data_IF_812757832975
#
_entry.id   IF_812757832975
#
_cell.length_a   1.000
_cell.length_b   1.000
_cell.length_c   1.000
_cell.angle_alpha   90.00
_cell.angle_beta   90.00
_cell.angle_gamma   90.00
#
_symmetry.space_group_name_H-M   'P 1'
#
loop_
_entity.id
_entity.type
_entity.pdbx_description
1 polymer ?
#
# COMPACT_ATOMS: atom_id res chain seq x y z
N UNK A 1 18.32 24.97 0.08
CA UNK A 1 18.29 23.64 0.26
C UNK A 1 17.58 22.74 -0.19
N UNK A 2 17.84 21.76 -0.83
CA UNK A 2 17.17 20.99 -1.59
C UNK A 2 16.23 19.84 -0.51
N UNK A 3 14.79 19.68 -0.24
CA UNK A 3 14.32 19.28 0.41
C UNK A 3 14.66 17.36 0.63
N UNK A 4 15.22 16.39 1.69
CA UNK A 4 15.34 15.11 1.50
C UNK A 4 14.62 14.92 2.45
N UNK A 5 13.69 14.02 1.45
CA UNK A 5 12.24 12.97 2.86
C UNK A 5 12.77 11.80 2.33
N UNK A 6 12.75 10.96 3.71
CA UNK A 6 12.94 9.80 3.67
C UNK A 6 11.34 8.73 4.10
N UNK A 7 11.64 7.51 3.81
CA UNK A 7 10.84 6.49 4.32
C UNK A 7 11.55 5.33 4.66
N UNK A 8 11.00 5.27 6.52
CA UNK A 8 12.22 4.49 7.62
C UNK A 8 11.32 2.75 7.82
N UNK A 9 11.05 2.22 7.02
CA UNK A 9 10.68 0.83 7.48
C UNK A 9 11.35 0.27 7.88
N UNK A 10 10.94 -0.24 9.67
CA UNK A 10 11.43 -1.64 9.93
C UNK A 10 11.13 -3.18 9.28
N UNK A 11 11.64 -3.94 8.65
CA UNK A 11 11.28 -5.08 7.77
C UNK A 11 10.79 -6.07 9.11
N UNK A 12 9.93 -6.15 9.62
CA UNK A 12 9.75 -6.56 10.57
C UNK A 12 7.96 -7.99 10.57
N UNK A 13 7.35 -7.16 8.74
CA UNK A 13 6.61 -7.96 8.72
C UNK A 13 6.12 -7.23 7.36
N UNK A 14 4.99 -7.41 6.69
CA UNK A 14 4.54 -6.82 5.31
C UNK A 14 4.41 -4.83 5.67
N UNK A 15 4.34 -5.12 4.27
CA UNK A 15 4.55 -3.48 4.06
C UNK A 15 2.72 -2.91 4.58
N UNK A 16 2.86 -2.34 6.10
CA UNK A 16 1.32 -1.94 5.99
C UNK A 16 0.72 -1.03 5.04
N UNK A 17 -0.54 -0.62 5.15
CA UNK A 17 -1.32 0.50 4.12
C UNK A 17 -1.00 2.01 5.39
N UNK A 18 -0.96 1.64 6.37
CA UNK A 18 -0.34 2.98 7.33
C UNK A 18 1.08 3.21 6.49
N UNK A 19 2.15 2.46 6.55
CA UNK A 19 3.28 2.92 6.22
C UNK A 19 3.46 3.25 4.62
N UNK A 20 2.41 2.48 3.44
CA UNK A 20 2.51 2.92 2.47
C UNK A 20 2.10 4.04 2.23
N UNK A 21 1.39 4.38 2.98
CA UNK A 21 0.76 5.89 3.10
C UNK A 21 1.83 7.14 3.34
N UNK A 22 2.39 6.14 4.70
CA UNK A 22 3.64 7.77 5.24
C UNK A 22 4.93 7.95 3.79
N UNK A 23 4.70 6.38 3.43
CA UNK A 23 6.30 6.40 2.32
C UNK A 23 5.31 7.37 1.32
N UNK A 24 4.10 7.15 0.67
CA UNK A 24 3.08 7.99 -0.04
C UNK A 24 3.88 9.55 0.16
N UNK A 25 3.18 9.98 1.30
CA UNK A 25 3.82 11.72 1.61
C UNK A 25 5.13 12.00 1.55
N UNK A 26 5.68 11.19 2.01
CA UNK A 26 7.18 11.69 1.96
C UNK A 26 7.69 11.41 0.50
N UNK A 27 7.19 10.47 -0.93
CA UNK A 27 7.55 10.87 -1.65
C UNK A 27 6.64 12.18 -2.33
N UNK A 28 5.56 11.90 -2.32
CA UNK A 28 4.56 13.54 -3.13
C UNK A 28 5.56 14.73 -2.20
N UNK A 29 5.72 14.85 -0.58
CA UNK A 29 6.29 15.83 -0.97
C UNK A 29 7.68 16.43 -1.45
N UNK A 30 8.36 15.19 -1.18
CA UNK A 30 9.57 15.46 -2.12
C UNK A 30 9.98 16.02 -3.21
N UNK A 31 9.21 14.91 -4.22
CA UNK A 31 8.38 15.06 -5.45
C UNK A 31 8.16 17.18 -6.26
N UNK A 32 7.43 17.44 -5.43
CA UNK A 32 6.32 18.35 -4.84
C UNK A 32 7.63 19.59 -5.26
N UNK A 33 8.36 19.64 -4.08
CA UNK A 33 9.79 20.61 -3.89
C UNK A 33 10.99 20.49 -4.79
N UNK A 34 10.67 19.33 -5.86
CA UNK A 34 11.90 19.16 -6.54
C UNK A 34 13.19 18.22 -5.83
N UNK A 35 12.60 17.61 -4.80
CA UNK A 35 13.73 16.93 -3.71
C UNK A 35 14.08 15.65 -3.92
N UNK A 36 14.84 14.90 -2.80
CA UNK A 36 15.34 13.35 -3.19
C UNK A 36 13.93 12.74 -2.11
N UNK A 37 13.27 11.57 -2.73
CA UNK A 37 12.78 11.09 -1.65
C UNK A 37 13.47 9.60 -1.28
N UNK A 38 14.19 9.18 0.04
CA UNK A 38 14.98 8.25 0.07
C UNK A 38 14.31 6.90 1.11
N UNK A 39 15.33 5.70 1.25
CA UNK A 39 15.11 4.91 1.78
C UNK A 39 15.82 4.30 2.52
N UNK A 40 15.50 4.36 4.01
CA UNK A 40 16.23 3.70 5.04
C UNK A 40 15.59 2.17 5.49
N UNK A 41 15.87 0.70 5.65
CA UNK A 41 15.68 0.35 6.31
C UNK A 41 16.08 0.17 7.55
N UNK A 42 15.71 -0.04 8.29
CA UNK A 42 15.61 0.41 10.66
C UNK A 42 15.77 -1.38 10.74
N UNK A 43 16.47 -2.84 10.14
CA UNK A 43 16.81 -3.78 10.04
C UNK A 43 18.05 -3.80 11.78
N UNK A 44 18.29 -3.00 12.36
CA UNK A 44 18.78 -3.42 13.91
C UNK A 44 18.31 -4.26 15.06
N UNK A 45 17.43 -4.75 15.12
CA UNK A 45 16.67 -6.10 15.43
C UNK A 45 16.65 -7.34 14.34
N UNK A 46 17.92 -7.72 14.26
CA UNK A 46 18.15 -8.73 13.63
C UNK A 46 17.61 -10.14 13.61
N UNK A 47 17.36 -10.44 15.28
CA UNK A 47 15.92 -11.48 15.52
C UNK A 47 14.41 -11.60 14.57
N UNK A 48 14.05 -10.22 14.45
CA UNK A 48 12.87 -10.29 13.75
C UNK A 48 13.25 -9.48 12.06
N UNK A 49 14.09 -8.85 11.96
CA UNK A 49 14.67 -8.48 10.21
C UNK A 49 15.10 -9.49 9.77
N UNK A 50 14.62 -10.10 8.63
CA UNK A 50 14.77 -10.79 7.64
C UNK A 50 14.33 -10.13 6.28
N UNK A 51 15.45 -10.83 4.87
CA UNK A 51 15.69 -10.43 3.81
C UNK A 51 14.13 -10.33 3.17
N UNK A 52 13.15 -11.40 3.29
CA UNK A 52 12.50 -11.46 2.81
C UNK A 52 10.92 -10.46 2.99
N UNK A 53 11.42 -10.09 4.62
CA UNK A 53 10.11 -8.94 4.67
C UNK A 53 10.88 -7.99 4.25
N UNK A 54 12.05 -7.56 3.95
CA UNK A 54 12.59 -6.32 3.07
C UNK A 54 12.07 -6.57 1.58
N UNK A 55 12.39 -7.57 1.18
CA UNK A 55 12.12 -7.88 -0.14
C UNK A 55 10.65 -7.34 -0.70
N UNK A 56 9.61 -8.03 0.54
CA UNK A 56 7.68 -7.40 0.67
C UNK A 56 8.18 -5.84 0.45
N UNK A 57 8.80 -5.13 1.27
CA UNK A 57 8.96 -3.40 1.45
C UNK A 57 8.89 -3.07 -0.01
N UNK A 58 10.36 -3.61 -0.32
CA UNK A 58 10.63 -2.94 -1.94
C UNK A 58 9.52 -3.22 -3.05
N UNK A 59 9.40 -4.51 -2.89
CA UNK A 59 7.96 -5.18 -3.96
C UNK A 59 7.01 -4.16 -3.85
N UNK A 60 6.25 -3.71 -2.65
CA UNK A 60 5.07 -3.05 -2.51
C UNK A 60 5.11 -1.34 -2.64
N UNK A 61 6.50 -0.88 -2.36
CA UNK A 61 6.70 0.40 -2.96
C UNK A 61 7.23 0.50 -4.27
N UNK A 62 7.58 -0.40 -5.29
CA UNK A 62 7.69 -0.39 -6.91
C UNK A 62 6.23 -0.90 -7.30
N UNK A 63 5.64 -1.43 -6.90
CA UNK A 63 3.95 -1.54 -7.20
C UNK A 63 3.68 -1.05 -6.99
N UNK A 64 3.73 0.21 -6.24
CA UNK A 64 2.78 1.65 -5.98
C UNK A 64 3.74 2.66 -6.98
N UNK A 65 4.47 2.68 -7.47
CA UNK A 65 5.90 3.33 -8.31
C UNK A 65 6.16 4.74 -7.55
N UNK A 66 6.35 4.47 -6.05
CA UNK A 66 7.21 5.08 -5.04
C UNK A 66 8.38 4.88 -5.52
N UNK A 67 8.83 5.25 -6.44
CA UNK A 67 10.56 5.29 -6.89
C UNK A 67 11.11 5.85 -6.17
N UNK A 68 12.73 5.21 -5.59
CA UNK A 68 13.55 6.04 -4.30
C UNK A 68 14.80 6.65 -4.92
N UNK A 69 15.28 7.72 -4.50
CA UNK A 69 16.56 8.57 -5.30
C UNK A 69 17.93 7.59 -4.26
N UNK A 70 18.54 7.51 -5.16
CA UNK A 70 19.89 7.08 -4.29
C UNK A 70 19.75 5.15 -4.22
N UNK A 71 20.62 4.78 -3.35
CA UNK A 71 21.01 3.73 -2.66
C UNK A 71 20.06 3.47 -1.87
N UNK A 72 19.19 2.04 -1.08
CA UNK A 72 18.98 1.84 0.00
C UNK A 72 19.91 1.79 1.42
N UNK A 73 19.73 2.79 2.34
CA UNK A 73 20.54 2.56 3.10
C UNK A 73 19.91 1.61 4.40
N UNK A 74 20.79 0.70 4.66
CA UNK A 74 20.59 -0.36 6.12
C UNK A 74 21.27 -0.07 6.72
N UNK A 75 20.43 0.15 8.24
CA UNK A 75 20.83 0.68 9.48
C UNK A 75 21.44 -0.37 10.14
N UNK A 76 21.63 -1.42 10.12
CA UNK A 76 22.86 -2.55 10.50
C UNK A 76 24.16 -2.79 10.43
N UNK A 77 24.03 -1.97 9.25
CA UNK A 77 25.50 -1.74 8.13
C UNK A 77 26.09 -0.48 8.80
N UNK A 78 25.51 0.10 9.93
CA UNK A 78 26.10 1.95 10.12
C UNK A 78 26.38 1.32 11.86
N UNK A 79 26.44 0.21 12.61
CA UNK A 79 26.57 -0.35 13.62
C UNK A 79 27.87 0.82 14.40
N UNK A 80 28.76 1.05 14.07
CA UNK A 80 30.30 1.63 13.63
C UNK A 80 29.81 2.84 13.79
N UNK A 81 29.30 3.50 13.19
CA UNK A 81 29.08 5.22 12.98
C UNK A 81 28.39 5.26 14.17
N UNK A 82 26.85 4.59 14.55
CA UNK A 82 26.32 4.85 15.66
C UNK A 82 27.30 4.53 17.21
N UNK A 83 27.54 3.43 17.03
CA UNK A 83 28.84 3.60 18.47
C UNK A 83 30.03 4.80 18.20
N UNK A 84 30.36 5.44 17.31
CA UNK A 84 31.04 6.36 16.99
C UNK A 84 30.79 7.63 17.41
N UNK A 85 29.43 8.14 17.52
CA UNK A 85 28.76 9.18 17.94
C UNK A 85 28.25 8.79 18.99
N UNK A 86 28.11 7.76 19.70
CA UNK A 86 27.69 7.75 20.65
C UNK A 86 29.12 7.87 21.68
N UNK A 87 30.01 7.62 21.56
CA UNK A 87 31.64 8.11 22.37
C UNK A 87 32.20 9.03 22.12
N UNK A 88 31.54 10.53 20.69
CA UNK A 88 31.85 11.58 21.19
C UNK A 88 31.04 11.98 21.84
N UNK A 89 29.81 11.74 22.55
CA UNK A 89 28.91 12.25 23.08
C UNK A 89 29.65 12.05 24.75
N UNK A 90 30.13 10.93 24.73
CA UNK A 90 30.49 10.38 26.16
C UNK A 90 31.76 11.43 26.31
N UNK A 91 32.57 11.62 25.07
CA UNK A 91 34.12 12.50 25.14
C UNK A 91 33.36 14.00 25.49
N UNK A 92 32.64 14.64 24.87
CA UNK A 92 32.21 16.00 24.52
C UNK A 92 31.52 16.20 26.33
N UNK A 93 30.91 15.22 26.97
CA UNK A 93 30.09 15.23 28.55
C UNK A 93 28.81 15.17 28.13
N UNK A 94 28.02 15.14 27.03
CA UNK A 94 26.85 15.25 26.51
C UNK A 94 26.23 13.40 27.10
N UNK A 95 27.21 12.60 26.80
CA UNK A 95 26.46 11.37 27.61
C UNK A 95 27.29 10.80 28.54
N UNK A 96 27.12 9.72 29.34
CA UNK A 96 27.65 9.37 30.44
C UNK A 96 27.96 7.37 30.29
N UNK A 97 28.28 6.94 31.47
CA UNK A 97 28.60 5.49 31.23
C UNK A 97 27.76 5.41 32.31
N UNK A 98 26.37 3.87 32.18
CA UNK A 98 25.61 3.79 33.12
C UNK A 98 26.08 2.10 33.63
N UNK A 99 26.36 1.61 35.01
CA UNK A 99 26.80 0.60 35.32
C UNK A 99 25.54 -0.23 35.65
N UNK A 100 24.05 -0.02 35.96
CA UNK A 100 22.66 -0.52 36.30
C UNK A 100 23.12 -2.14 35.83
N UNK A 101 22.91 -2.69 36.30
CA UNK A 101 22.24 -4.38 36.22
C UNK A 101 20.65 -4.16 35.64
N UNK A 102 20.43 -5.47 34.99
CA UNK A 102 18.88 -5.86 34.98
C UNK A 102 18.13 -5.70 36.15
N UNK A 103 18.83 -6.06 37.15
CA UNK A 103 17.64 -6.18 38.07
C UNK A 103 17.39 -4.93 38.86
N UNK A 104 18.54 -4.25 38.79
CA UNK A 104 18.20 -2.53 39.46
C UNK A 104 17.39 -1.78 38.57
N UNK A 105 17.43 -1.89 37.17
CA UNK A 105 16.76 -1.25 36.46
C UNK A 105 15.34 -1.44 36.74
N UNK A 106 14.69 -3.01 36.69
CA UNK A 106 13.76 -3.88 36.92
C UNK A 106 13.00 -3.25 38.71
N UNK A 107 13.83 -3.30 39.47
CA UNK A 107 13.53 -2.78 40.68
C UNK A 107 13.14 -1.51 40.87
N UNK A 108 13.63 -0.64 40.31
CA UNK A 108 13.75 1.46 39.44
C UNK A 108 12.36 1.27 39.15
N UNK A 109 12.16 0.57 38.15
CA UNK A 109 10.53 0.40 37.62
C UNK A 109 9.57 -0.10 38.50
N UNK A 110 9.50 -1.18 39.43
CA UNK A 110 8.68 -1.79 40.42
C UNK A 110 8.25 -0.60 41.35
N UNK A 111 9.27 -0.09 41.79
CA UNK A 111 9.21 1.21 42.79
C UNK A 111 8.36 2.17 42.12
N UNK A 112 8.92 2.23 41.19
CA UNK A 112 8.15 3.52 40.49
C UNK A 112 6.70 3.48 40.49
N UNK A 113 6.64 2.18 39.86
CA UNK A 113 5.01 1.86 39.58
C UNK A 113 4.45 1.89 40.99
N UNK A 114 4.75 1.31 42.35
CA UNK A 114 3.96 1.31 43.34
C UNK A 114 3.90 2.28 43.70
N UNK A 115 4.81 3.30 43.43
CA UNK A 115 4.79 4.83 43.93
C UNK A 115 3.76 5.60 43.10
N UNK A 116 2.94 5.13 42.47
CA UNK A 116 2.25 5.97 41.40
C UNK A 116 2.59 6.61 40.23
N UNK A 117 4.13 6.51 40.09
CA UNK A 117 4.67 7.52 39.39
C UNK A 117 5.04 6.61 37.96
N UNK A 118 5.39 7.54 36.26
CA UNK A 118 5.73 6.73 35.59
C UNK A 118 7.25 6.08 36.23
N UNK A 119 7.23 5.30 35.12
CA UNK A 119 8.90 4.19 35.41
C UNK A 119 9.69 4.63 34.80
N UNK A 120 10.67 5.72 35.05
CA UNK A 120 11.64 6.38 34.43
C UNK A 120 12.97 5.90 34.90
N UNK A 121 14.28 5.90 34.68
CA UNK A 121 15.19 6.20 35.33
C UNK A 121 15.70 6.96 36.04
N UNK A 122 16.35 6.58 36.91
CA UNK A 122 16.49 7.75 38.39
C UNK A 122 17.79 8.73 38.47
N UNK A 123 18.80 8.58 36.97
CA UNK A 123 19.66 9.31 36.89
C UNK A 123 21.22 8.54 37.78
N UNK A 124 20.58 7.36 38.19
CA UNK A 124 21.58 6.96 39.90
C UNK A 124 23.33 6.83 39.19
N UNK A 125 23.68 6.64 37.95
CA UNK A 125 25.20 6.96 37.11
C UNK A 125 24.98 8.07 36.87
N UNK A 126 24.49 9.11 36.68
CA UNK A 126 24.72 10.27 35.80
C UNK A 126 25.91 11.22 36.47
N UNK A 127 26.16 11.31 37.56
CA UNK A 127 27.15 12.36 38.53
C UNK A 127 27.94 11.51 39.55
N UNK A 128 27.86 9.94 39.06
CA UNK A 128 28.76 8.97 40.12
C UNK A 128 30.25 8.67 39.35
N UNK A 129 31.01 8.73 39.86
CA UNK A 129 32.80 8.41 39.50
C UNK A 129 32.38 7.11 38.88
N UNK A 130 33.15 6.82 37.54
CA UNK A 130 32.97 5.58 36.72
C UNK A 130 33.98 4.37 37.87
N UNK A 131 34.40 5.03 38.40
CA UNK A 131 35.58 4.10 39.37
C UNK A 131 34.73 3.30 40.50
N UNK A 132 33.86 4.00 40.46
CA UNK A 132 32.65 2.87 41.44
C UNK A 132 31.91 2.25 41.12
N UNK A 133 32.23 1.56 39.75
CA UNK A 133 31.66 0.72 38.59
C UNK A 133 31.84 -0.71 39.27
N UNK A 134 30.79 -1.56 39.64
CA UNK A 134 31.05 -2.69 40.10
C UNK A 134 31.58 -3.65 38.88
N UNK A 135 32.81 -4.54 39.67
CA UNK A 135 34.00 -4.90 39.27
C UNK A 135 33.33 -6.46 37.87
N UNK A 136 33.55 -6.16 36.43
CA UNK A 136 33.13 -7.13 35.60
C UNK A 136 31.63 -6.62 35.02
N UNK A 137 31.09 -5.32 35.28
CA UNK A 137 29.69 -4.95 34.24
C UNK A 137 29.84 -3.85 33.40
N UNK A 138 29.85 -4.45 32.48
CA UNK A 138 29.78 -3.59 30.71
C UNK A 138 28.87 -2.59 31.13
N UNK A 139 29.45 -1.00 30.98
CA UNK A 139 28.73 0.10 31.24
C UNK A 139 27.47 -0.30 29.83
N UNK A 140 26.43 0.76 29.75
CA UNK A 140 25.93 1.50 28.63
C UNK A 140 26.14 2.69 28.78
N UNK A 141 26.03 3.53 27.60
CA UNK A 141 26.06 4.57 27.52
C UNK A 141 24.09 5.44 27.32
N UNK A 142 24.78 6.29 27.91
CA UNK A 142 23.09 7.54 28.54
C UNK A 142 23.44 8.46 28.19
N UNK A 143 22.31 9.22 27.04
CA UNK A 143 22.70 9.97 27.00
C UNK A 143 22.37 11.59 28.12
N UNK A 144 23.08 12.70 28.48
CA UNK A 144 23.10 13.51 29.64
C UNK A 144 21.74 14.07 29.31
N UNK A 145 20.56 14.18 29.53
CA UNK A 145 18.70 14.84 29.11
C UNK A 145 19.41 15.76 29.85
N UNK A 146 18.71 17.63 28.79
CA UNK A 146 18.53 18.44 29.80
C UNK A 146 17.39 18.30 30.90
N UNK A 147 17.49 18.64 32.48
CA UNK A 147 16.29 18.19 33.67
C UNK A 147 15.31 19.67 33.90
N UNK A 148 15.89 20.57 33.49
CA UNK A 148 15.12 21.65 33.46
C UNK A 148 14.05 22.44 32.20
N UNK A 149 13.56 23.07 31.97
CA UNK A 149 12.84 24.01 31.06
C UNK A 149 12.32 22.62 30.47
N UNK A 150 11.86 23.04 29.15
CA UNK A 150 11.19 22.07 27.69
C UNK A 150 11.60 22.21 26.69
N UNK A 151 11.13 20.65 25.90
CA UNK A 151 11.66 20.47 24.32
C UNK A 151 10.34 20.76 24.09
N UNK A 152 11.05 21.24 22.84
CA UNK A 152 9.24 21.63 22.02
C UNK A 152 9.73 21.37 20.51
N UNK A 153 8.81 20.86 20.00
CA UNK A 153 9.15 21.17 18.72
C UNK A 153 7.82 21.65 17.78
N UNK A 154 8.17 22.20 16.72
CA UNK A 154 7.31 22.53 15.93
C UNK A 154 6.99 21.60 14.69
N UNK A 155 5.91 21.44 14.98
CA UNK A 155 5.47 19.64 13.81
C UNK A 155 4.51 20.81 13.05
N UNK A 156 5.06 20.54 11.76
CA UNK A 156 3.84 21.21 10.45
C UNK A 156 2.69 20.90 10.35
N UNK A 157 2.03 19.47 11.39
CA UNK A 157 1.00 19.08 11.09
C UNK A 157 -0.07 19.04 12.49
N UNK A 158 1.37 18.54 13.70
CA UNK A 158 0.32 18.78 14.89
C UNK A 158 0.41 20.07 15.74
N UNK A 159 1.58 21.20 15.07
CA UNK A 159 1.58 22.44 15.84
C UNK A 159 2.68 22.16 16.66
N UNK A 160 2.74 23.65 17.27
CA UNK A 160 4.01 23.68 18.78
C UNK A 160 3.15 22.03 19.53
N UNK A 161 4.36 21.26 19.84
CA UNK A 161 3.66 20.38 20.98
C UNK A 161 5.54 20.60 22.02
N UNK A 162 5.25 19.92 22.76
CA UNK A 162 6.09 20.72 23.97
C UNK A 162 6.15 19.47 25.32
N UNK A 163 7.08 19.12 25.60
CA UNK A 163 7.02 17.89 27.31
C UNK A 163 8.45 19.02 28.20
N UNK A 164 7.70 19.16 29.17
CA UNK A 164 8.78 19.48 30.56
C UNK A 164 9.64 18.33 30.47
N UNK A 165 11.54 18.85 30.37
CA UNK A 165 12.16 17.73 30.30
C UNK A 165 12.02 16.83 31.75
N UNK A 166 12.04 17.28 32.99
CA UNK A 166 11.61 16.48 33.91
C UNK A 166 10.76 15.23 33.46
N UNK A 167 9.94 15.43 32.52
CA UNK A 167 9.23 13.76 31.82
C UNK A 167 9.88 13.08 31.43
N UNK A 168 11.29 13.55 30.57
CA UNK A 168 12.03 12.99 30.22
C UNK A 168 13.17 12.44 30.84
N UNK A 169 13.65 10.90 30.47
CA UNK A 169 14.74 10.34 31.21
C UNK A 169 16.23 10.44 30.94
N UNK A 170 17.33 10.02 31.09
CA UNK A 170 18.54 9.89 30.65
C UNK A 170 18.12 8.95 29.38
N UNK A 171 17.90 8.67 28.26
CA UNK A 171 17.81 7.33 27.74
C UNK A 171 19.00 6.56 27.44
N UNK A 172 18.87 5.31 27.20
CA UNK A 172 20.23 4.54 26.88
C UNK A 172 19.97 5.18 25.08
N UNK A 173 21.76 5.48 24.61
CA UNK A 173 22.10 5.47 23.25
C UNK A 173 22.67 4.51 22.43
N UNK A 174 23.90 3.49 23.90
CA UNK A 174 24.22 2.08 23.21
C UNK A 174 23.93 1.29 24.29
N UNK A 175 24.09 0.35 23.83
CA UNK A 175 23.96 -0.89 24.62
C UNK A 175 25.44 -1.20 25.16
N UNK A 176 25.40 -2.27 26.36
CA UNK A 176 26.73 -2.29 26.77
C UNK A 176 26.88 -3.88 25.71
N UNK A 177 26.33 -4.18 24.72
CA UNK A 177 27.20 -5.41 24.21
C UNK A 177 27.27 -4.65 22.94
N UNK A 178 27.60 -3.10 22.37
CA UNK A 178 27.66 -1.90 21.95
C UNK A 178 26.77 -2.14 20.34
N UNK A 179 25.51 -2.10 20.68
CA UNK A 179 23.79 -2.36 20.18
C UNK A 179 23.82 -0.80 20.16
N UNK A 180 23.22 0.00 19.14
CA UNK A 180 22.74 0.81 19.06
C UNK A 180 21.22 1.17 19.80
N UNK A 181 20.70 2.14 20.09
CA UNK A 181 19.34 2.26 20.42
C UNK A 181 18.83 3.46 19.12
N UNK A 182 17.29 2.32 19.65
CA UNK A 182 16.86 3.50 18.43
C UNK A 182 16.44 5.00 17.73
N UNK A 183 16.20 5.78 18.63
CA UNK A 183 15.91 7.08 18.56
C UNK A 183 17.41 7.83 18.54
N UNK A 184 18.45 6.98 18.69
CA UNK A 184 19.96 7.57 18.37
C UNK A 184 20.38 7.59 16.96
N UNK A 185 20.13 5.58 16.97
CA UNK A 185 20.57 5.55 15.74
C UNK A 185 19.62 6.35 14.74
N UNK A 186 18.59 6.50 14.38
CA UNK A 186 17.57 7.21 13.65
C UNK A 186 18.25 8.66 13.42
N UNK A 187 18.76 9.61 14.80
CA UNK A 187 18.75 10.75 14.37
C UNK A 187 20.36 10.52 13.82
N UNK A 188 21.25 9.29 14.15
CA UNK A 188 22.77 9.31 13.56
C UNK A 188 22.15 9.45 11.86
N UNK A 189 21.79 8.84 11.56
CA UNK A 189 21.13 8.14 10.25
C UNK A 189 20.36 9.83 9.56
N UNK A 190 19.68 10.41 9.94
CA UNK A 190 19.10 11.45 9.27
C UNK A 190 20.01 12.39 9.14
N UNK A 191 20.75 12.70 10.19
CA UNK A 191 21.52 13.94 10.10
C UNK A 191 22.68 13.13 9.01
N UNK A 192 23.73 12.12 8.87
CA UNK A 192 24.24 11.53 7.66
C UNK A 192 23.68 11.46 6.44
N UNK A 193 22.46 11.24 6.13
CA UNK A 193 21.85 11.23 5.31
C UNK A 193 21.57 12.48 4.85
N UNK A 194 21.56 13.82 5.57
CA UNK A 194 21.34 15.30 5.36
C UNK A 194 19.98 15.56 5.33
N UNK A 195 18.65 14.41 6.12
CA UNK A 195 17.51 14.50 6.18
C UNK A 195 16.81 15.86 6.33
N UNK A 196 16.17 16.64 5.47
CA UNK A 196 15.26 17.88 5.88
C UNK A 196 14.22 17.86 6.64
N UNK A 197 13.67 16.90 6.14
CA UNK A 197 12.11 16.76 6.58
C UNK A 197 12.11 15.12 7.14
N UNK A 198 10.99 14.97 8.80
CA UNK A 198 10.74 14.01 8.96
C UNK A 198 9.00 13.63 8.97
N UNK A 199 8.86 13.16 8.05
CA UNK A 199 7.29 13.09 7.76
C UNK A 199 7.10 11.44 8.47
N UNK A 200 6.14 11.20 9.03
CA UNK A 200 6.49 9.55 9.40
C UNK A 200 4.69 9.64 10.91
N UNK A 201 4.63 8.49 11.22
CA UNK A 201 3.02 8.34 11.78
C UNK A 201 3.12 9.51 13.29
N UNK A 202 2.05 9.19 13.81
CA UNK A 202 1.64 10.37 15.09
C UNK A 202 2.61 9.21 16.34
N UNK A 203 2.32 8.27 16.28
CA UNK A 203 3.04 7.60 17.45
C UNK A 203 4.40 7.33 17.42
N UNK A 204 5.24 8.01 16.46
CA UNK A 204 6.53 8.90 16.96
C UNK A 204 6.42 9.74 17.69
N UNK A 205 5.37 10.79 17.79
CA UNK A 205 5.90 11.74 18.21
C UNK A 205 6.40 12.24 19.83
N UNK A 206 6.13 11.00 20.75
CA UNK A 206 7.21 10.90 21.65
C UNK A 206 8.53 11.02 21.85
N UNK A 207 9.06 9.96 20.46
CA UNK A 207 10.22 9.63 19.95
C UNK A 207 10.69 10.75 20.06
N UNK A 208 10.32 11.75 18.91
CA UNK A 208 10.91 13.04 18.50
C UNK A 208 11.33 13.85 20.06
N UNK A 209 10.77 14.25 21.06
CA UNK A 209 11.53 14.59 21.94
C UNK A 209 12.87 14.46 22.14
N UNK A 210 13.16 13.35 22.40
CA UNK A 210 14.21 12.59 22.87
C UNK A 210 15.07 12.91 22.05
N UNK A 211 14.81 12.74 20.40
CA UNK A 211 15.69 12.64 19.21
C UNK A 211 16.17 14.15 19.44
N UNK A 212 15.36 15.05 19.10
CA UNK A 212 15.63 16.79 19.72
C UNK A 212 16.77 16.67 20.41
N UNK A 213 16.91 15.91 21.73
CA UNK A 213 18.09 15.91 22.83
C UNK A 213 19.50 15.38 21.86
N UNK A 214 19.16 14.55 21.40
CA UNK A 214 20.52 14.01 20.97
C UNK A 214 20.95 15.00 19.70
N UNK A 215 20.02 15.54 18.75
CA UNK A 215 20.75 16.47 17.74
C UNK A 215 21.11 17.82 18.59
N UNK A 216 20.35 18.00 19.85
CA UNK A 216 21.25 19.29 20.23
C UNK A 216 22.41 19.08 21.34
N UNK A 217 22.64 17.90 21.45
CA UNK A 217 23.65 17.29 22.37
C UNK A 217 24.93 17.11 20.97
N UNK A 218 24.97 17.10 19.90
CA UNK A 218 25.66 16.89 18.61
C UNK A 218 25.96 18.48 18.16
N UNK A 219 25.06 19.58 18.52
CA UNK A 219 24.84 20.71 17.92
C UNK A 219 25.09 20.39 16.66
N UNK A 220 23.89 19.50 15.93
CA UNK A 220 23.17 19.23 14.58
C UNK A 220 22.25 20.40 14.32
N UNK A 221 22.43 20.64 13.24
CA UNK A 221 20.58 21.51 12.46
C UNK A 221 19.54 20.12 12.72
N UNK A 222 18.13 21.06 13.33
CA UNK A 222 17.37 19.97 13.71
C UNK A 222 16.28 19.95 11.93
N UNK A 223 15.72 19.14 11.49
CA UNK A 223 15.37 18.32 10.16
C UNK A 223 13.65 19.03 11.23
N UNK A 224 13.26 19.60 9.75
CA UNK A 224 11.57 19.93 10.05
C UNK A 224 10.93 18.45 10.21
N UNK A 225 9.96 18.43 11.64
CA UNK A 225 9.12 17.37 11.69
C UNK A 225 7.47 17.42 11.35
N UNK A 226 7.03 16.08 10.98
CA UNK A 226 5.71 16.32 10.55
C UNK A 226 5.11 14.71 10.95
N UNK A 227 4.22 15.34 11.62
CA UNK A 227 3.39 13.72 12.42
C UNK A 227 1.90 13.21 11.64
N UNK A 228 2.38 12.49 10.75
CA UNK A 228 0.46 12.46 9.93
C UNK A 228 -0.24 11.18 10.72
N UNK A 229 -1.80 11.36 11.14
CA UNK A 229 -2.17 10.79 12.19
C UNK A 229 -2.75 9.45 11.75
N UNK A 230 -2.79 8.54 13.04
CA UNK A 230 -2.88 6.70 12.36
C UNK A 230 -4.52 6.74 11.21
N UNK A 231 -4.43 5.51 10.47
CA UNK A 231 -5.46 5.06 10.35
C UNK A 231 -6.04 4.15 10.87
N UNK A 232 -7.43 4.37 10.98
CA UNK A 232 -8.00 3.43 11.80
C UNK A 232 -9.11 2.13 11.22
N UNK A 233 -9.61 1.64 11.54
CA UNK A 233 -10.61 0.37 10.77
C UNK A 233 -12.29 1.33 10.86
N UNK A 234 -13.16 0.73 10.77
CA UNK A 234 -14.24 1.44 10.41
C UNK A 234 -15.06 1.21 11.81
N UNK A 235 -14.79 0.66 12.94
CA UNK A 235 -14.88 0.49 14.54
C UNK A 235 -14.25 1.86 15.13
N UNK A 236 -13.23 1.99 14.64
CA UNK A 236 -12.45 3.39 15.24
C UNK A 236 -11.11 3.10 15.58
N UNK A 237 -10.58 1.54 15.73
CA UNK A 237 -10.13 0.88 16.22
C UNK A 237 -8.54 1.08 15.56
N UNK A 238 -7.48 1.03 16.05
CA UNK A 238 -6.18 0.92 14.89
C UNK A 238 -6.27 -0.24 14.21
N UNK A 239 -6.08 0.14 12.85
CA UNK A 239 -6.46 -1.12 11.52
C UNK A 239 -5.39 -2.42 12.08
N UNK A 240 -5.86 -3.51 11.65
CA UNK A 240 -5.15 -4.50 11.70
C UNK A 240 -6.13 -5.63 11.20
N UNK A 241 -5.31 -7.10 10.91
CA UNK A 241 -5.59 -7.83 10.47
C UNK A 241 -7.27 -8.37 10.10
N UNK A 242 -7.50 -8.10 11.25
CA UNK A 242 -9.31 -8.81 11.61
C UNK A 242 -9.90 -7.23 10.73
N UNK A 243 -9.94 -6.21 9.81
CA UNK A 243 -10.00 -5.05 9.55
C UNK A 243 -9.96 -5.67 7.76
N UNK A 244 -9.75 -6.67 7.16
CA UNK A 244 -9.42 -7.43 6.04
C UNK A 244 -7.93 -7.12 5.64
N UNK A 245 -8.39 -6.86 4.21
CA UNK A 245 -6.23 -6.22 3.57
C UNK A 245 -5.63 -5.25 4.49
N UNK A 246 -4.70 -5.50 4.98
CA UNK A 246 -3.47 -4.53 5.54
C UNK A 246 -2.20 -4.12 4.99
N UNK A 247 -2.10 -5.43 4.22
CA UNK A 247 -0.86 -5.62 3.17
C UNK A 247 -1.26 -4.69 1.96
N UNK A 248 -0.01 -4.05 1.44
CA UNK A 248 -0.48 -3.74 -0.04
C UNK A 248 -0.33 -4.65 -1.46
N UNK A 249 0.24 -5.61 -0.71
CA UNK A 249 0.84 -6.60 -1.82
C UNK A 249 -0.66 -7.68 -1.60
N UNK A 250 -1.37 -7.54 -0.48
CA UNK A 250 -2.90 -8.15 -0.65
C UNK A 250 -3.74 -6.93 -1.19
N UNK A 251 -3.75 -5.74 -1.46
CA UNK A 251 -4.48 -5.27 -2.75
C UNK A 251 -4.33 -5.34 -3.97
N UNK A 252 -2.69 -6.28 -4.29
CA UNK A 252 -2.42 -6.28 -5.55
C UNK A 252 -3.16 -7.40 -5.98
N UNK A 253 -3.08 -8.64 -5.10
CA UNK A 253 -3.58 -9.67 -5.21
C UNK A 253 -5.54 -9.84 -5.59
N UNK A 254 -5.75 -8.73 -4.76
CA UNK A 254 -7.50 -9.21 -4.51
C UNK A 254 -7.65 -7.69 -6.17
N UNK A 255 -6.61 -7.27 -6.58
CA UNK A 255 -6.74 -7.15 -8.11
C UNK A 255 -6.82 -5.30 -7.96
N UNK A 256 -6.78 -4.64 -6.98
CA UNK A 256 -6.43 -3.02 -6.92
C UNK A 256 -5.54 -2.38 -7.71
N UNK A 257 -5.99 -1.38 -8.56
CA UNK A 257 -5.05 -1.05 -9.60
C UNK A 257 -3.91 0.12 -8.94
N UNK A 258 -2.66 0.32 -8.88
CA UNK A 258 -1.68 0.62 -7.59
C UNK A 258 -1.75 2.23 -7.32
N UNK A 259 -2.13 3.07 -9.03
CA UNK A 259 -2.87 4.52 -8.81
C UNK A 259 -4.31 4.79 -8.16
N UNK A 260 -4.73 3.64 -8.04
CA UNK A 260 -6.39 3.43 -7.07
C UNK A 260 -5.77 3.72 -5.91
N UNK A 261 -5.26 2.76 -5.29
CA UNK A 261 -4.61 2.44 -4.05
C UNK A 261 -4.04 3.99 -3.49
N UNK A 262 -2.84 4.51 -4.43
CA UNK A 262 -2.44 5.69 -4.12
C UNK A 262 -2.86 6.65 -3.79
N UNK A 263 -4.31 7.06 -5.06
CA UNK A 263 -5.31 8.08 -4.55
C UNK A 263 -6.65 7.64 -3.52
N UNK A 264 -6.33 6.92 -3.27
CA UNK A 264 -7.01 6.54 -2.07
C UNK A 264 -6.64 6.83 -0.68
N UNK A 265 -4.83 6.53 -0.37
CA UNK A 265 -4.25 6.58 0.74
C UNK A 265 -3.80 8.42 0.70
N UNK A 266 -3.99 8.98 -0.59
CA UNK A 266 -3.83 10.24 -0.24
C UNK A 266 -5.12 11.04 0.18
N UNK A 267 -6.41 10.59 0.30
CA UNK A 267 -7.14 10.69 0.18
C UNK A 267 -7.55 10.45 1.90
N UNK A 268 -6.68 9.46 2.38
CA UNK A 268 -6.37 9.31 3.94
C UNK A 268 -5.89 10.49 4.95
N UNK A 269 -6.20 11.13 4.80
CA UNK A 269 -5.78 12.65 5.78
C UNK A 269 -5.42 13.64 5.21
N UNK A 270 -5.59 13.75 3.97
CA UNK A 270 -4.90 14.77 2.76
C UNK A 270 -6.29 15.49 2.34
N UNK A 271 -6.51 16.89 1.73
CA UNK A 271 -7.14 16.98 1.03
C UNK A 271 -7.05 18.32 0.25
N UNK A 272 -7.65 18.44 -0.74
CA UNK A 272 -7.69 20.02 -1.67
C UNK A 272 -8.46 20.04 -2.39
N UNK A 273 -9.41 20.81 -1.81
CA UNK A 273 -10.82 21.32 -2.40
C UNK A 273 -11.66 19.68 -2.38
N UNK A 274 -12.77 19.44 -3.13
CA UNK A 274 -13.43 19.15 -3.51
C UNK A 274 -12.90 17.50 -3.92
N UNK A 275 -12.03 17.61 -4.75
CA UNK A 275 -11.40 16.89 -6.19
C UNK A 275 -11.19 14.88 -5.36
N UNK A 276 -11.87 14.06 -5.64
CA UNK A 276 -11.91 13.13 -5.14
C UNK A 276 -10.93 12.03 -5.81
N UNK A 277 -11.16 12.25 -7.33
CA UNK A 277 -10.24 11.42 -8.30
C UNK A 277 -8.87 12.42 -8.68
N UNK A 278 -7.95 12.42 -8.35
CA UNK A 278 -6.35 12.66 -8.38
C UNK A 278 -5.46 11.98 -8.72
N UNK A 279 -4.62 12.42 -9.79
CA UNK A 279 -3.87 11.67 -10.65
C UNK A 279 -2.43 11.65 -10.11
N UNK A 280 -1.32 10.79 -9.97
CA UNK A 280 -0.45 11.25 -9.67
C UNK A 280 0.19 12.11 -9.85
N UNK A 281 0.73 13.05 -11.12
CA UNK A 281 1.20 14.20 -11.70
C UNK A 281 0.53 15.44 -10.62
N UNK A 282 -1.18 15.42 -10.88
CA UNK A 282 -2.43 16.28 -9.92
C UNK A 282 -1.21 16.55 -8.39
N UNK A 283 -1.56 14.98 -7.50
CA UNK A 283 -1.35 14.78 -6.34
C UNK A 283 0.32 15.40 -6.20
N UNK A 284 1.16 15.38 -7.17
CA UNK A 284 2.82 15.99 -7.01
C UNK A 284 2.95 17.44 -6.94
N UNK A 285 1.77 17.98 -8.32
CA UNK A 285 1.76 19.39 -8.21
C UNK A 285 1.40 20.12 -7.08
N UNK A 286 0.00 19.21 -5.97
CA UNK A 286 -0.95 19.77 -5.28
C UNK A 286 -0.25 19.57 -3.73
N UNK A 287 0.65 18.31 -3.82
CA UNK A 287 1.04 17.76 -2.24
C UNK A 287 1.79 18.98 -1.40
N UNK A 288 1.01 19.23 -0.31
CA UNK A 288 1.91 19.78 0.43
C UNK A 288 1.06 19.30 1.73
N UNK A 289 2.16 19.40 3.07
CA UNK A 289 1.79 19.31 4.47
C UNK A 289 0.81 20.05 5.30
N UNK A 290 0.39 21.41 4.79
CA UNK A 290 -0.65 22.32 5.18
C UNK A 290 -2.25 21.58 4.77
N UNK A 291 -2.46 20.93 3.70
CA UNK A 291 -3.39 20.17 3.43
C UNK A 291 -3.61 18.74 4.44
N UNK A 292 -2.60 18.47 5.53
CA UNK A 292 -2.69 16.96 6.32
C UNK A 292 -3.59 17.53 7.26
N UNK A 293 -4.40 16.60 7.57
CA UNK A 293 -5.35 16.93 8.27
C UNK A 293 -5.05 16.45 9.95
N UNK A 294 -5.06 17.10 10.84
CA UNK A 294 -5.04 15.93 12.61
C UNK A 294 -5.83 15.14 13.12
N UNK A 295 -6.89 15.21 12.43
CA UNK A 295 -7.69 13.67 12.73
C UNK A 295 -7.22 12.50 11.85
N UNK A 296 -7.77 11.41 12.70
CA UNK A 296 -7.07 9.70 12.63
C UNK A 296 -8.34 9.72 11.43
N UNK A 297 -7.82 9.26 10.48
CA UNK A 297 -9.09 8.68 8.78
C UNK A 297 -9.27 7.48 9.49
N UNK A 298 -10.32 7.33 9.12
CA UNK A 298 -11.33 5.31 8.55
C UNK A 298 -10.65 5.07 7.76
N UNK A 299 -10.72 3.66 7.21
CA UNK A 299 -10.80 2.72 6.34
C UNK A 299 -12.25 2.50 5.80
N UNK A 300 -12.73 2.68 4.28
CA UNK A 300 -13.35 2.48 3.76
C UNK A 300 -13.10 1.69 2.47
N UNK A 301 -13.04 0.36 2.73
CA UNK A 301 -12.95 -0.60 1.53
C UNK A 301 -13.84 -0.46 0.33
N UNK A 302 -15.41 0.11 0.74
CA UNK A 302 -16.40 0.30 -0.41
C UNK A 302 -15.79 1.24 -1.58
N UNK A 303 -16.05 2.60 -0.50
CA UNK A 303 -15.06 3.75 -1.20
C UNK A 303 -13.91 3.41 -2.03
N UNK A 304 -12.85 2.42 -1.80
CA UNK A 304 -11.59 2.19 -2.46
C UNK A 304 -11.80 1.52 -3.38
N UNK A 305 -12.81 0.03 -3.60
CA UNK A 305 -13.31 -0.73 -4.49
C UNK A 305 -14.17 -0.18 -5.92
N UNK A 306 -15.15 1.26 -5.20
CA UNK A 306 -15.79 2.17 -5.72
C UNK A 306 -14.42 2.94 -6.98
N UNK A 307 -13.47 3.78 -5.97
CA UNK A 307 -12.35 4.70 -6.78
C UNK A 307 -11.74 3.48 -7.52
N UNK A 308 -11.30 2.08 -7.48
CA UNK A 308 -10.77 1.18 -8.50
C UNK A 308 -11.46 0.94 -9.27
N UNK A 309 -12.80 0.92 -9.76
CA UNK A 309 -13.78 1.07 -10.71
C UNK A 309 -13.31 2.43 -11.64
N UNK A 310 -13.38 3.26 -11.02
CA UNK A 310 -13.35 4.91 -11.90
C UNK A 310 -11.98 4.20 -12.38
N UNK A 311 -10.35 4.10 -12.65
CA UNK A 311 -9.50 4.15 -12.59
C UNK A 311 -9.29 2.99 -13.16
N UNK A 312 -9.82 1.81 -13.35
CA UNK A 312 -9.96 0.57 -14.20
C UNK A 312 -11.04 1.17 -15.74
N UNK A 313 -12.07 2.13 -15.76
CA UNK A 313 -12.50 2.29 -16.86
C UNK A 313 -11.62 3.38 -17.53
N UNK A 314 -10.69 4.12 -16.93
CA UNK A 314 -9.71 4.98 -17.32
C UNK A 314 -8.62 4.55 -17.62
N UNK A 315 -7.93 3.21 -17.62
CA UNK A 315 -6.72 2.46 -17.86
C UNK A 315 -7.07 2.29 -19.32
N UNK A 316 -5.58 1.97 -20.09
CA UNK A 316 -5.26 1.78 -21.34
C UNK A 316 -5.85 0.25 -21.40
N UNK A 317 -6.40 -0.36 -22.38
CA UNK A 317 -7.08 -1.38 -23.10
C UNK A 317 -5.79 -2.15 -23.05
N UNK A 318 -4.77 -2.21 -23.52
CA UNK A 318 -3.68 -3.01 -24.20
C UNK A 318 -2.93 -3.23 -22.91
N UNK A 319 -2.55 -2.65 -21.79
CA UNK A 319 -2.03 -3.03 -20.18
C UNK A 319 -2.89 -3.50 -19.79
N UNK A 320 -4.31 -3.41 -19.68
CA UNK A 320 -5.36 -4.28 -19.04
C UNK A 320 -5.74 -5.28 -19.59
N UNK A 321 -5.45 -5.62 -20.89
CA UNK A 321 -5.42 -7.39 -21.49
C UNK A 321 -4.09 -7.64 -21.15
N UNK A 322 -2.74 -7.13 -21.19
CA UNK A 322 -1.77 -7.92 -20.34
C UNK A 322 -1.74 -7.94 -19.10
N UNK A 323 -2.13 -7.72 -18.47
CA UNK A 323 -2.28 -7.84 -16.74
C UNK A 323 -3.50 -8.99 -16.74
N UNK A 324 -4.47 -9.19 -17.08
CA UNK A 324 -5.71 -9.81 -17.57
C UNK A 324 -4.88 -11.42 -17.96
N UNK A 325 -4.09 -11.16 -19.30
CA UNK A 325 -3.05 -12.37 -19.32
C UNK A 325 -2.42 -13.30 -18.38
N UNK A 326 -1.68 -12.24 -17.76
CA UNK A 326 -0.99 -12.43 -16.91
C UNK A 326 -1.97 -13.25 -15.74
N UNK A 327 -2.70 -12.48 -15.23
CA UNK A 327 -3.64 -13.60 -14.28
C UNK A 327 -4.35 -14.65 -14.78
N UNK A 328 -4.80 -14.83 -15.76
CA UNK A 328 -5.13 -16.09 -16.33
C UNK A 328 -4.42 -17.44 -16.62
N UNK A 329 -3.17 -16.64 -16.74
CA UNK A 329 -1.60 -18.14 -17.39
C UNK A 329 -1.70 -19.03 -16.07
N UNK A 330 -2.11 -18.91 -15.19
CA UNK A 330 -1.93 -19.92 -14.31
C UNK A 330 -3.43 -21.13 -14.34
N UNK A 331 -4.51 -21.04 -15.04
CA UNK A 331 -5.66 -21.48 -15.30
C UNK A 331 -5.95 -22.30 -16.31
N UNK A 332 -5.67 -23.51 -16.08
CA UNK A 332 -5.33 -24.76 -16.82
C UNK A 332 -6.28 -24.76 -18.12
N UNK A 333 -7.86 -24.66 -17.78
CA UNK A 333 -8.82 -24.89 -18.81
C UNK A 333 -9.14 -23.23 -19.66
N UNK A 334 -8.20 -23.09 -19.92
CA UNK A 334 -8.08 -21.58 -20.87
C UNK A 334 -6.60 -21.92 -21.73
N UNK A 335 -7.37 -21.57 -22.84
CA UNK A 335 -5.88 -21.47 -24.25
C UNK A 335 -5.67 -20.10 -24.17
N UNK A 336 -4.62 -19.60 -23.91
CA UNK A 336 -3.93 -18.10 -23.86
C UNK A 336 -3.13 -17.91 -25.05
N UNK A 337 -3.49 -17.74 -26.30
CA UNK A 337 -2.90 -17.31 -27.45
C UNK A 337 -3.02 -16.11 -27.97
N UNK A 338 -2.74 -16.20 -29.37
CA UNK A 338 -2.73 -14.40 -29.84
C UNK A 338 -4.32 -14.16 -29.99
N UNK A 339 -4.91 -15.30 -30.43
CA UNK A 339 -6.79 -15.35 -30.75
C UNK A 339 -7.03 -14.90 -29.13
N UNK A 340 -6.98 -15.39 -27.83
CA UNK A 340 -7.81 -14.91 -27.30
C UNK A 340 -7.24 -13.85 -26.57
N UNK A 341 -6.01 -13.26 -26.84
CA UNK A 341 -5.40 -11.59 -26.67
C UNK A 341 -6.22 -10.82 -27.52
N UNK A 342 -6.46 -10.97 -28.85
CA UNK A 342 -6.98 -10.27 -29.54
C UNK A 342 -8.62 -10.06 -29.07
N UNK A 343 -9.38 -11.31 -28.69
CA UNK A 343 -10.59 -11.23 -28.65
C UNK A 343 -11.08 -10.46 -26.70
N UNK A 344 -9.77 -10.48 -26.06
CA UNK A 344 -9.91 -9.09 -24.84
C UNK A 344 -10.22 -7.91 -24.74
N UNK A 345 -8.85 -7.55 -25.62
CA UNK A 345 -8.77 -6.35 -26.25
C UNK A 345 -9.74 -5.69 -27.19
N UNK A 346 -10.72 -6.62 -27.98
CA UNK A 346 -11.50 -5.95 -28.66
C UNK A 346 -12.90 -5.49 -27.81
N UNK A 347 -12.83 -6.20 -27.00
CA UNK A 347 -14.51 -6.47 -25.55
C UNK A 347 -13.51 -5.60 -24.29
N UNK A 348 -12.28 -5.21 -24.14
CA UNK A 348 -11.99 -4.32 -22.90
C UNK A 348 -13.09 -3.66 -22.30
N UNK A 349 -13.39 -2.49 -24.06
CA UNK A 349 -14.01 -0.99 -22.94
C UNK A 349 -15.74 -1.23 -22.55
N UNK A 350 -15.93 -2.69 -22.77
CA UNK A 350 -17.06 -3.25 -22.80
C UNK A 350 -17.13 -4.12 -21.18
N UNK A 351 -16.22 -4.81 -20.89
CA UNK A 351 -15.24 -4.95 -20.13
C UNK A 351 -15.42 -4.56 -18.67
N UNK A 352 -14.47 -3.77 -18.86
CA UNK A 352 -13.98 -2.61 -18.21
C UNK A 352 -14.81 -1.99 -17.14
N UNK A 353 -16.00 -1.32 -18.01
CA UNK A 353 -17.45 -0.94 -17.42
C UNK A 353 -18.20 -1.66 -16.01
N UNK A 354 -17.88 -2.94 -16.18
CA UNK A 354 -18.25 -3.73 -15.55
C UNK A 354 -18.05 -4.73 -14.44
N UNK A 355 -16.68 -4.23 -13.86
CA UNK A 355 -15.91 -5.09 -13.13
C UNK A 355 -15.12 -3.65 -12.33
N UNK A 356 -15.11 -4.00 -10.84
CA UNK A 356 -14.42 -3.32 -9.97
C UNK A 356 -13.01 -3.21 -9.58
N UNK A 357 -12.47 -5.10 -9.98
CA UNK A 357 -11.19 -4.89 -10.05
C UNK A 357 -10.59 -5.74 -11.03
N UNK A 358 -9.47 -5.87 -10.83
CA UNK A 358 -8.57 -6.84 -11.84
C UNK A 358 -9.29 -8.45 -11.98
N UNK A 359 -9.39 -8.87 -10.40
CA UNK A 359 -10.80 -10.57 -10.21
C UNK A 359 -11.17 -10.33 -11.14
N UNK A 360 -11.96 -9.54 -10.61
CA UNK A 360 -13.55 -9.03 -11.81
C UNK A 360 -13.65 -9.21 -13.13
N UNK A 361 -12.66 -8.31 -13.58
CA UNK A 361 -12.07 -8.40 -14.94
C UNK A 361 -11.74 -9.52 -15.70
N UNK A 362 -10.63 -10.53 -14.93
CA UNK A 362 -10.30 -11.42 -14.99
C UNK A 362 -11.08 -12.61 -15.44
N UNK A 363 -12.39 -12.52 -13.97
CA UNK A 363 -13.19 -13.80 -14.52
C UNK A 363 -13.98 -13.59 -15.58
N UNK A 364 -14.62 -11.82 -15.65
CA UNK A 364 -15.69 -11.80 -16.78
C UNK A 364 -14.88 -12.21 -17.93
N UNK A 365 -13.69 -11.87 -18.43
CA UNK A 365 -12.71 -12.18 -19.78
C UNK A 365 -12.41 -13.86 -19.96
N UNK A 366 -12.59 -14.55 -18.99
CA UNK A 366 -11.99 -16.09 -19.11
C UNK A 366 -12.74 -16.96 -20.37
N UNK A 367 -14.15 -16.44 -20.44
CA UNK A 367 -15.12 -17.22 -21.33
C UNK A 367 -14.57 -17.15 -22.88
N UNK A 368 -13.49 -16.06 -23.68
CA UNK A 368 -12.82 -15.67 -24.68
C UNK A 368 -11.51 -16.65 -24.92
N UNK A 369 -11.27 -17.19 -23.98
CA UNK A 369 -9.87 -17.77 -23.73
C UNK A 369 -10.63 -19.26 -23.56
N UNK A 370 -12.04 -19.97 -23.45
CA UNK A 370 -12.56 -21.40 -23.11
C UNK A 370 -12.55 -21.95 -24.52
N UNK A 371 -12.22 -23.22 -24.09
CA UNK A 371 -12.51 -24.38 -25.87
C UNK A 371 -13.85 -24.79 -25.12
N UNK A 372 -14.42 -25.33 -26.62
CA UNK A 372 -15.73 -26.06 -26.62
C UNK A 372 -15.53 -27.20 -26.08
N UNK A 373 -16.06 -27.86 -25.57
CA UNK A 373 -17.51 -27.25 -24.26
C UNK A 373 -17.53 -26.85 -23.56
N UNK A 374 -17.91 -25.59 -23.52
CA UNK A 374 -18.29 -24.70 -22.31
C UNK A 374 -18.91 -24.87 -20.88
N UNK A 375 -18.20 -24.90 -20.10
CA UNK A 375 -19.29 -25.05 -18.54
C UNK A 375 -20.34 -23.75 -18.53
N UNK A 376 -21.31 -24.27 -18.31
CA UNK A 376 -22.70 -23.54 -18.13
C UNK A 376 -22.88 -23.35 -16.25
N UNK A 377 -22.91 -21.90 -16.22
CA UNK A 377 -23.57 -21.55 -15.23
C UNK A 377 -24.52 -22.29 -14.80
N UNK A 378 -25.27 -22.47 -13.52
CA UNK A 378 -26.90 -22.72 -13.43
C UNK A 378 -27.81 -22.61 -14.04
N UNK A 379 -27.66 -20.58 -13.95
CA UNK A 379 -28.83 -20.03 -14.75
C UNK A 379 -28.75 -19.86 -16.29
N UNK A 380 -27.43 -19.90 -17.07
CA UNK A 380 -27.14 -20.05 -17.71
C UNK A 380 -27.75 -21.30 -18.50
N UNK A 381 -27.40 -22.39 -18.14
CA UNK A 381 -28.05 -23.54 -18.34
C UNK A 381 -29.64 -23.72 -18.22
N UNK A 382 -30.06 -23.30 -17.12
CA UNK A 382 -31.84 -23.11 -17.28
C UNK A 382 -32.27 -21.77 -18.39
N UNK A 383 -31.44 -21.21 -18.73
CA UNK A 383 -31.67 -20.38 -20.46
C UNK A 383 -31.98 -21.29 -21.43
N UNK A 384 -30.90 -22.34 -21.73
CA UNK A 384 -31.14 -23.70 -22.98
C UNK A 384 -32.31 -23.94 -22.87
N UNK A 385 -33.48 -23.87 -22.77
CA UNK A 385 -34.93 -24.58 -22.98
C UNK A 385 -34.69 -25.32 -24.21
N UNK A 386 -35.61 -26.51 -24.92
CA UNK A 386 -35.81 -26.61 -25.90
C UNK A 386 -36.50 -25.88 -26.77
N UNK A 387 -37.12 -24.68 -26.57
CA UNK A 387 -37.35 -23.96 -27.60
C UNK A 387 -36.45 -22.76 -27.67
N UNK A 388 -35.75 -22.05 -26.72
CA UNK A 388 -34.34 -21.32 -26.77
C UNK A 388 -33.27 -22.57 -28.16
N UNK A 389 -32.96 -23.78 -27.78
CA UNK A 389 -31.80 -24.59 -28.59
C UNK A 389 -33.07 -24.47 -29.88
N UNK A 390 -34.32 -24.31 -30.38
CA UNK A 390 -34.59 -24.37 -31.94
C UNK A 390 -34.31 -23.01 -32.27
N UNK A 391 -34.58 -22.02 -31.21
CA UNK A 391 -34.56 -20.40 -32.01
C UNK A 391 -32.48 -20.42 -32.02
N UNK A 392 -31.82 -21.19 -31.23
CA UNK A 392 -30.62 -21.09 -31.38
C UNK A 392 -29.76 -21.48 -32.21
N UNK A 393 -30.23 -22.39 -33.10
CA UNK A 393 -30.39 -23.42 -34.52
C UNK A 393 -30.75 -22.18 -35.62
N UNK A 394 -31.70 -21.55 -35.19
CA UNK A 394 -32.42 -20.76 -36.45
C UNK A 394 -31.84 -19.73 -36.76
N UNK A 395 -30.93 -18.63 -35.36
CA UNK A 395 -30.21 -17.85 -35.39
C UNK A 395 -28.50 -18.20 -35.75
N UNK A 396 -28.46 -19.31 -35.24
CA UNK A 396 -26.48 -19.75 -36.07
C UNK A 396 -26.76 -19.51 -37.74
N UNK A 397 -28.09 -19.87 -38.56
CA UNK A 397 -28.47 -20.18 -40.00
C UNK A 397 -28.08 -18.42 -40.28
N UNK A 398 -29.16 -17.57 -39.76
CA UNK A 398 -29.20 -16.40 -40.15
C UNK A 398 -27.43 -15.41 -40.04
N UNK A 399 -26.99 -15.81 -38.70
CA UNK A 399 -25.57 -15.35 -38.41
C UNK A 399 -24.74 -16.20 -39.34
N UNK A 400 -24.43 -16.84 -40.21
CA UNK A 400 -24.02 -17.68 -40.64
C UNK A 400 -23.47 -16.94 -42.22
N UNK A 401 -24.68 -16.47 -42.57
CA UNK A 401 -24.66 -15.08 -43.95
C UNK A 401 -24.42 -13.73 -43.61
N UNK A 402 -24.53 -13.72 -42.39
CA UNK A 402 -24.44 -12.10 -42.31
C UNK A 402 -23.12 -11.97 -41.54
N UNK A 403 -22.81 -10.49 -42.51
CA UNK A 403 -21.46 -10.00 -42.10
C UNK A 403 -20.87 -9.78 -40.39
N UNK A 404 -19.83 -9.54 -39.72
CA UNK A 404 -19.56 -10.39 -38.83
C UNK A 404 -18.93 -8.81 -38.22
N UNK A 405 -19.95 -7.66 -38.69
CA UNK A 405 -19.39 -6.40 -37.79
C UNK A 405 -20.55 -5.90 -36.99
N UNK A 406 -20.40 -5.43 -35.67
CA UNK A 406 -21.52 -5.38 -34.70
C UNK A 406 -22.37 -4.83 -34.94
N UNK A 407 -22.53 -3.84 -35.99
CA UNK A 407 -23.41 -2.89 -36.49
C UNK A 407 -24.20 -4.18 -37.33
N UNK A 408 -24.26 -5.00 -37.98
CA UNK A 408 -24.56 -5.73 -38.78
C UNK A 408 -25.14 -6.98 -38.09
N UNK A 409 -24.51 -7.50 -37.31
CA UNK A 409 -24.94 -8.71 -35.94
C UNK A 409 -26.54 -7.65 -35.60
N UNK A 410 -25.95 -6.91 -34.76
CA UNK A 410 -27.62 -5.92 -34.03
C UNK A 410 -28.69 -6.26 -34.75
N UNK A 411 -28.41 -5.46 -35.97
CA UNK A 411 -29.66 -5.32 -37.11
C UNK A 411 -30.18 -6.32 -37.83
N UNK A 412 -29.54 -7.66 -37.96
CA UNK A 412 -29.87 -8.83 -38.16
C UNK A 412 -30.34 -9.63 -36.55
N UNK A 413 -29.94 -9.70 -35.56
CA UNK A 413 -30.56 -9.93 -33.97
C UNK A 413 -31.83 -9.43 -34.07
N UNK A 414 -32.06 -8.05 -34.32
CA UNK A 414 -33.24 -7.16 -34.08
C UNK A 414 -34.18 -7.65 -35.37
N UNK A 415 -34.11 -8.16 -36.33
CA UNK A 415 -34.99 -8.08 -37.31
C UNK A 415 -35.55 -9.56 -37.17
N UNK A 416 -34.60 -10.70 -36.95
CA UNK A 416 -35.15 -12.14 -36.14
C UNK A 416 -36.16 -12.00 -34.88
N UNK A 417 -35.74 -10.80 -34.04
CA UNK A 417 -36.44 -10.60 -32.88
C UNK A 417 -37.82 -10.62 -33.35
N UNK A 418 -38.00 -9.10 -34.16
CA UNK A 418 -38.98 -8.99 -34.16
C UNK A 418 -39.93 -10.10 -35.72
N UNK A 419 -39.22 -10.49 -36.76
CA UNK A 419 -40.11 -11.98 -37.63
C UNK A 419 -40.45 -13.04 -36.60
N UNK A 420 -39.96 -13.34 -35.79
CA UNK A 420 -40.32 -14.37 -34.65
C UNK A 420 -41.21 -14.00 -33.39
N UNK A 421 -41.69 -12.95 -33.41
CA UNK A 421 -42.53 -11.99 -32.43
C UNK A 421 -42.17 -12.30 -31.06
N UNK A 422 -40.79 -11.88 -31.18
CA UNK A 422 -40.14 -12.09 -29.85
C UNK A 422 -39.16 -10.53 -29.21
N UNK A 423 -39.04 -10.24 -27.78
CA UNK A 423 -38.21 -9.74 -27.01
C UNK A 423 -36.82 -9.80 -27.54
N UNK A 424 -36.49 -8.79 -28.06
CA UNK A 424 -34.73 -8.95 -28.14
C UNK A 424 -34.10 -9.35 -26.97
N UNK A 425 -34.50 -8.87 -26.34
CA UNK A 425 -33.99 -9.86 -24.75
C UNK A 425 -34.04 -11.78 -24.77
N UNK A 426 -35.02 -12.25 -25.40
CA UNK A 426 -35.55 -13.25 -25.10
C UNK A 426 -34.86 -14.32 -26.31
N UNK A 427 -34.51 -13.38 -27.33
CA UNK A 427 -33.00 -13.56 -28.18
C UNK A 427 -31.71 -13.68 -27.94
N UNK A 428 -31.45 -12.62 -26.88
CA UNK A 428 -29.96 -12.59 -26.52
C UNK A 428 -29.80 -13.09 -25.37
N UNK A 429 -30.59 -13.27 -24.55
CA UNK A 429 -30.14 -14.39 -23.06
C UNK A 429 -29.75 -15.50 -23.67
N UNK A 430 -30.64 -16.63 -24.13
CA UNK A 430 -29.86 -18.13 -24.46
C UNK A 430 -28.42 -17.87 -25.65
N UNK A 431 -28.52 -16.81 -26.31
CA UNK A 431 -27.35 -16.69 -27.42
C UNK A 431 -26.28 -16.47 -26.39
N UNK A 432 -26.65 -15.34 -25.47
CA UNK A 432 -25.10 -15.19 -24.51
C UNK A 432 -25.07 -16.28 -23.76
N UNK A 433 -25.72 -17.24 -23.28
CA UNK A 433 -25.44 -18.45 -22.14
C UNK A 433 -24.69 -19.35 -23.12
N UNK A 434 -24.95 -19.86 -24.45
CA UNK A 434 -24.34 -20.27 -25.44
C UNK A 434 -22.86 -19.96 -25.75
N UNK A 435 -22.70 -18.56 -25.92
CA UNK A 435 -21.67 -17.96 -26.07
C UNK A 435 -20.43 -18.10 -25.15
N UNK A 436 -21.17 -17.98 -23.98
CA UNK A 436 -19.89 -17.35 -22.86
C UNK A 436 -20.07 -18.10 -21.51
N UNK A 437 -21.09 -19.30 -21.75
CA UNK A 437 -21.44 -19.86 -20.35
C UNK A 437 -22.25 -19.55 -19.41
N UNK A 438 -22.37 -18.48 -19.43
CA UNK A 438 -23.14 -16.83 -18.55
C UNK A 438 -24.17 -16.36 -19.00
N UNK A 439 -25.01 -15.65 -17.89
CA UNK A 439 -26.38 -14.84 -18.53
C UNK A 439 -25.86 -13.06 -18.41
N UNK A 440 -24.10 -12.73 -17.84
CA UNK A 440 -24.08 -11.97 -18.00
C UNK A 440 -22.33 -11.66 -19.34
N UNK A 441 -22.39 -10.23 -19.96
CA UNK A 441 -21.59 -10.47 -20.87
C UNK A 441 -21.51 -8.85 -21.37
N UNK A 442 -20.33 -7.78 -21.98
CA UNK A 442 -20.90 -6.96 -23.13
C UNK A 442 -21.81 -7.05 -23.73
N UNK A 443 -22.14 -6.24 -24.98
CA UNK A 443 -22.96 -6.09 -25.87
C UNK A 443 -23.04 -7.86 -26.28
N UNK A 444 -24.12 -8.50 -26.98
CA UNK A 444 -24.17 -9.55 -27.90
C UNK A 444 -23.33 -9.30 -29.53
N UNK A 445 -23.72 -8.60 -29.40
CA UNK A 445 -23.47 -8.18 -30.62
C UNK A 445 -21.76 -7.82 -31.11
N UNK A 446 -21.45 -7.23 -29.85
CA UNK A 446 -19.70 -7.20 -29.82
C UNK A 446 -19.35 -7.97 -28.97
N UNK A 447 -19.84 -8.99 -28.83
CA UNK A 447 -19.15 -10.71 -27.86
C UNK A 447 -19.28 -11.58 -29.27
N UNK A 448 -20.22 -11.64 -30.27
CA UNK A 448 -20.18 -12.01 -31.38
C UNK A 448 -18.93 -11.37 -32.18
N UNK A 449 -18.67 -10.40 -32.27
CA UNK A 449 -17.70 -9.89 -33.49
C UNK A 449 -16.55 -10.65 -33.00
N UNK A 450 -16.54 -9.94 -31.29
CA UNK A 450 -14.85 -10.23 -30.80
C UNK A 450 -14.73 -12.29 -31.18
N UNK A 451 -15.67 -13.20 -30.65
CA UNK A 451 -15.63 -14.39 -31.11
C UNK A 451 -14.99 -14.56 -32.22
N UNK A 452 -15.35 -14.13 -33.26
CA UNK A 452 -15.72 -14.31 -34.54
C UNK A 452 -16.80 -15.29 -35.64
N UNK A 453 -16.74 -15.45 -36.45
CA UNK A 453 -18.15 -16.46 -36.90
C UNK A 453 -17.70 -17.60 -36.63
N UNK A 454 -16.51 -18.07 -36.75
CA UNK A 454 -16.57 -19.70 -37.06
C UNK A 454 -16.41 -20.20 -35.49
N UNK A 455 -15.86 -19.67 -34.73
CA UNK A 455 -15.82 -19.84 -33.09
C UNK A 455 -17.18 -19.86 -32.56
N UNK A 456 -17.86 -18.49 -32.97
CA UNK A 456 -19.01 -18.13 -32.23
C UNK A 456 -21.02 -19.47 -32.76
N UNK A 457 -20.23 -19.55 -34.02
CA UNK A 457 -21.24 -20.44 -34.85
C UNK A 457 -20.73 -21.87 -33.90
N UNK A 458 -19.76 -22.66 -33.91
CA UNK A 458 -19.18 -23.82 -33.03
C UNK A 458 -20.00 -23.50 -31.35
N UNK A 459 -20.05 -22.42 -31.45
CA UNK A 459 -20.33 -22.78 -29.89
C UNK A 459 -21.95 -22.68 -28.88
N UNK A 460 -22.56 -21.65 -30.41
CA UNK A 460 -23.88 -22.14 -30.67
C UNK A 460 -24.52 -23.69 -30.90
N UNK A 461 -23.53 -23.81 -32.02
CA UNK A 461 -24.08 -25.45 -32.09
C UNK A 461 -23.95 -26.66 -31.30
N UNK A 462 -22.74 -26.25 -30.18
CA UNK A 462 -22.31 -27.19 -28.96
C UNK A 462 -23.72 -26.82 -28.08
N UNK A 463 -24.13 -25.56 -27.68
CA UNK A 463 -25.24 -25.08 -26.32
C UNK A 463 -26.66 -25.57 -27.06
N UNK A 464 -26.84 -25.71 -28.80
CA UNK A 464 -28.10 -26.68 -29.16
C UNK A 464 -28.45 -27.70 -29.43
N UNK A 465 -27.29 -28.97 -29.38
CA UNK A 465 -26.96 -29.96 -29.34
C UNK A 465 -28.38 -30.69 -27.75
#
# INVERSE_FOLDING_TARGET
MTVRARFAPSPTGLLHIGSARTALFNYLFARHHGGEFLLRVEDTDRARSTDAATQVILDGLDWLGLTRDGQTVFQSTRAARHAEVAHEMLATGHAYRCYCTQDELKAMREQALAEGRAPRYNGRWRDRDPAEAPPGVQPAIRLKAPRDGDTVVEDLVQGTVRVANAELDDMIILRSDGSPMYNHSVVVDDHDMAITHVIRGDDHLTNTFRQVQVYQAMGWDLPRFAHIPLIHGADGAKLSKRHGAVSVLEFREQGYLPEAVCNYLLRLGWGHGDSEIISRDEAISLFDLDGVGRAASRMDYAKLTHLNGVYLRQADDDRLTHEILQRLAHRPDLSLGAIAAHRIRALMPGLKDRAKTLVELSDNTAFLARTIPLPFEPKAAAMLTPEAKLALREVSQLLGSTDFSSSALDAALRAYAEKSNRKLGQVAQPLRAALTGSTTSPGIDATLAALGRDEALARIAAAAA
#
